data_IF_606460201173
#
_entry.id   IF_606460201173
#
_cell.length_a   1.000
_cell.length_b   1.000
_cell.length_c   1.000
_cell.angle_alpha   90.00
_cell.angle_beta   90.00
_cell.angle_gamma   90.00
#
_symmetry.space_group_name_H-M   'P 1'
#
loop_
_entity.id
_entity.type
_entity.pdbx_description
1 polymer ?
#
# COMPACT_ATOMS: atom_id res chain seq x y z
N UNK A 1 62.01 -28.75 -17.00
CA UNK A 1 61.42 -28.48 -17.90
C UNK A 1 61.90 -26.79 -17.83
N UNK A 2 62.68 -26.27 -18.84
CA UNK A 2 63.14 -25.24 -19.26
C UNK A 2 62.37 -23.86 -19.05
N UNK A 3 63.23 -22.85 -18.74
CA UNK A 3 62.38 -21.69 -18.33
C UNK A 3 61.70 -20.96 -19.44
N UNK A 4 61.68 -21.23 -20.65
CA UNK A 4 61.21 -21.08 -22.24
C UNK A 4 59.25 -21.77 -21.58
N UNK A 5 59.75 -22.84 -21.54
CA UNK A 5 58.27 -23.78 -21.27
C UNK A 5 57.18 -23.73 -20.14
N UNK A 6 58.23 -22.95 -19.28
CA UNK A 6 57.44 -22.44 -17.54
C UNK A 6 56.60 -21.55 -18.46
N UNK A 7 57.53 -20.40 -18.80
CA UNK A 7 56.95 -19.63 -19.25
C UNK A 7 55.29 -19.58 -20.10
N UNK A 8 55.11 -20.22 -21.27
CA UNK A 8 54.68 -20.45 -21.50
C UNK A 8 53.03 -21.35 -20.67
N UNK A 9 53.93 -22.39 -20.40
CA UNK A 9 52.52 -22.47 -19.68
C UNK A 9 51.66 -21.85 -18.36
N UNK A 10 52.66 -20.73 -17.65
CA UNK A 10 51.67 -19.36 -17.20
C UNK A 10 51.56 -18.47 -18.24
N UNK A 11 51.37 -18.37 -19.51
CA UNK A 11 50.73 -17.77 -20.55
C UNK A 11 49.59 -18.29 -21.00
N UNK A 12 49.50 -19.49 -20.95
CA UNK A 12 48.28 -20.42 -21.23
C UNK A 12 47.51 -20.32 -20.27
N UNK A 13 47.97 -20.70 -19.15
CA UNK A 13 47.04 -20.58 -18.02
C UNK A 13 46.21 -19.62 -17.69
N UNK A 14 46.99 -18.09 -17.89
CA UNK A 14 46.09 -16.95 -17.68
C UNK A 14 45.10 -16.33 -18.89
N UNK A 15 45.41 -17.01 -20.13
CA UNK A 15 44.78 -17.32 -21.19
C UNK A 15 43.62 -17.76 -20.66
N UNK A 16 43.69 -19.05 -20.53
CA UNK A 16 42.41 -19.85 -20.26
C UNK A 16 40.97 -19.40 -19.02
N UNK A 17 42.26 -18.58 -17.93
CA UNK A 17 41.71 -17.48 -16.75
C UNK A 17 40.37 -16.68 -17.18
N UNK A 18 40.72 -15.88 -18.32
CA UNK A 18 40.21 -15.08 -18.96
C UNK A 18 39.90 -15.16 -19.89
N UNK A 19 39.57 -16.47 -20.66
CA UNK A 19 38.35 -16.78 -21.01
C UNK A 19 36.86 -17.55 -20.38
N UNK A 20 37.42 -17.82 -19.16
CA UNK A 20 36.12 -18.14 -18.21
C UNK A 20 35.46 -16.72 -18.20
N UNK A 21 36.40 -15.85 -17.89
CA UNK A 21 35.52 -14.44 -17.57
C UNK A 21 34.72 -13.93 -18.55
N UNK A 22 34.99 -14.42 -20.03
CA UNK A 22 34.14 -13.83 -20.87
C UNK A 22 33.17 -14.95 -20.71
N UNK A 23 33.32 -15.97 -21.15
CA UNK A 23 32.18 -17.14 -21.24
C UNK A 23 31.23 -17.34 -20.16
N UNK A 24 31.61 -16.85 -18.72
CA UNK A 24 30.73 -16.65 -17.49
C UNK A 24 30.00 -14.90 -17.41
N UNK A 25 30.47 -14.24 -18.80
CA UNK A 25 29.06 -13.01 -18.98
C UNK A 25 27.89 -13.20 -19.23
N UNK A 26 27.53 -14.19 -18.62
CA UNK A 26 25.59 -14.72 -18.82
C UNK A 26 25.42 -13.19 -19.45
N UNK A 27 24.81 -13.22 -20.29
CA UNK A 27 24.27 -12.33 -21.24
C UNK A 27 23.66 -11.47 -20.53
N UNK A 28 23.45 -10.29 -20.38
CA UNK A 28 22.66 -9.34 -19.79
C UNK A 28 21.66 -9.65 -21.07
N UNK A 29 20.88 -10.59 -20.50
CA UNK A 29 18.97 -10.47 -20.75
C UNK A 29 18.87 -8.93 -19.92
N UNK A 30 18.55 -7.96 -20.62
CA UNK A 30 17.58 -6.65 -20.27
C UNK A 30 16.52 -7.88 -20.75
N UNK A 31 15.71 -8.91 -19.71
CA UNK A 31 14.93 -8.60 -19.82
C UNK A 31 13.90 -6.87 -19.88
N UNK A 32 13.25 -6.64 -20.45
CA UNK A 32 12.53 -5.87 -20.43
C UNK A 32 11.53 -6.32 -19.15
N UNK A 33 11.46 -6.09 -17.76
CA UNK A 33 10.66 -6.23 -17.36
C UNK A 33 9.24 -5.76 -17.95
N UNK A 34 8.93 -6.72 -18.31
CA UNK A 34 7.45 -6.56 -18.42
C UNK A 34 7.04 -6.60 -16.99
N UNK A 35 7.22 -5.25 -16.59
CA UNK A 35 6.33 -4.92 -15.28
C UNK A 35 5.50 -5.79 -15.76
N UNK A 36 4.59 -7.28 -15.48
CA UNK A 36 4.45 -7.88 -14.87
C UNK A 36 3.03 -7.17 -13.98
N UNK A 37 2.29 -6.25 -14.81
CA UNK A 37 1.01 -5.46 -14.23
C UNK A 37 0.62 -6.41 -14.53
N UNK A 38 0.19 -7.41 -13.50
CA UNK A 38 -0.98 -7.79 -13.05
C UNK A 38 -1.85 -6.99 -13.03
N UNK A 39 -2.73 -7.28 -14.78
CA UNK A 39 -3.81 -6.47 -14.54
C UNK A 39 -5.13 -6.41 -13.61
N UNK A 40 -5.30 -7.26 -13.12
CA UNK A 40 -6.10 -7.54 -11.92
C UNK A 40 -5.38 -6.54 -10.66
N UNK A 41 -5.58 -5.36 -9.87
CA UNK A 41 -6.61 -5.97 -8.65
C UNK A 41 -7.79 -4.61 -8.22
N UNK A 42 -7.53 -4.08 -8.92
CA UNK A 42 -8.03 -2.64 -8.74
C UNK A 42 -9.84 -2.68 -9.19
N UNK A 43 -10.49 -3.99 -8.65
CA UNK A 43 -12.04 -4.07 -9.26
C UNK A 43 -12.63 -2.68 -8.98
N UNK A 44 -13.16 -2.21 -9.96
CA UNK A 44 -13.99 -1.08 -9.55
C UNK A 44 -15.58 -1.79 -9.08
N UNK A 45 -15.94 -1.06 -7.66
CA UNK A 45 -17.28 -1.49 -7.41
C UNK A 45 -17.72 -0.75 -7.63
N UNK A 46 -19.39 -0.53 -7.56
CA UNK A 46 -20.51 -0.13 -7.58
C UNK A 46 -20.45 0.89 -5.87
N UNK A 47 -21.53 1.40 -5.60
CA UNK A 47 -22.16 1.73 -4.29
C UNK A 47 -22.42 0.79 -3.59
N UNK A 48 -23.17 0.22 -3.98
CA UNK A 48 -23.40 -1.21 -2.76
C UNK A 48 -22.53 -2.10 -2.64
N UNK A 49 -21.78 -2.25 -3.72
CA UNK A 49 -20.59 -3.16 -3.62
C UNK A 49 -19.45 -2.77 -2.45
N UNK A 50 -18.79 -1.34 -2.51
CA UNK A 50 -18.42 -0.39 -1.95
C UNK A 50 -18.83 -0.43 -0.45
N UNK A 51 -20.08 -0.67 -0.23
CA UNK A 51 -21.26 -0.19 0.88
C UNK A 51 -20.86 -1.83 1.71
N UNK A 52 -21.07 -2.74 0.80
CA UNK A 52 -20.83 -4.21 1.42
C UNK A 52 -19.55 -4.68 2.17
N UNK A 53 -18.21 -4.04 1.34
CA UNK A 53 -16.90 -4.09 1.27
C UNK A 53 -16.82 -3.28 2.71
N UNK A 54 -16.85 -2.48 3.01
CA UNK A 54 -17.32 -1.38 4.37
C UNK A 54 -17.67 -2.23 5.75
N UNK A 55 -19.17 -3.13 5.47
CA UNK A 55 -19.92 -3.68 6.51
C UNK A 55 -19.01 -4.86 6.12
N UNK A 56 -18.25 -5.63 5.96
CA UNK A 56 -17.82 -6.80 5.85
C UNK A 56 -16.37 -6.60 6.40
N UNK A 57 -15.75 -5.17 6.48
CA UNK A 57 -14.37 -4.83 7.03
C UNK A 57 -15.13 -3.75 8.82
N UNK A 58 -16.88 -3.86 9.02
CA UNK A 58 -16.84 -3.91 10.20
C UNK A 58 -17.24 -2.48 10.70
N UNK A 59 -17.32 -1.62 9.45
CA UNK A 59 -17.98 -0.60 9.62
C UNK A 59 -19.73 -0.73 10.07
N UNK A 60 -20.35 0.27 11.04
CA UNK A 60 -21.81 0.39 11.03
C UNK A 60 -22.34 0.90 9.71
N UNK A 61 -23.49 0.94 9.09
CA UNK A 61 -24.06 1.78 8.20
C UNK A 61 -24.37 2.76 8.20
N UNK A 62 -24.59 3.65 9.36
CA UNK A 62 -24.76 4.74 9.77
C UNK A 62 -23.13 5.63 9.45
N UNK A 63 -21.95 5.10 9.44
CA UNK A 63 -20.73 5.25 9.26
C UNK A 63 -20.59 5.36 7.92
N UNK A 64 -21.06 4.13 7.24
CA UNK A 64 -20.77 4.18 5.63
C UNK A 64 -21.51 4.89 4.86
N UNK A 65 -23.17 5.52 5.25
CA UNK A 65 -23.25 6.60 4.80
C UNK A 65 -22.96 7.69 4.77
N UNK A 66 -22.52 8.01 5.65
CA UNK A 66 -21.64 9.30 6.33
C UNK A 66 -20.22 9.19 5.17
N UNK A 67 -19.99 8.14 5.06
CA UNK A 67 -18.14 8.32 4.58
C UNK A 67 -18.75 8.47 2.75
N UNK A 68 -19.69 7.65 2.44
CA UNK A 68 -19.94 7.46 0.55
C UNK A 68 -20.91 8.65 0.68
N UNK A 69 -21.85 9.24 1.35
CA UNK A 69 -22.52 10.59 0.92
C UNK A 69 -21.73 11.99 1.01
N UNK A 70 -20.21 11.76 1.29
CA UNK A 70 -19.81 13.08 0.44
C UNK A 70 -19.74 14.26 1.29
N UNK A 71 -19.49 15.59 0.73
CA UNK A 71 -19.91 16.66 1.23
C UNK A 71 -21.10 16.78 0.16
N UNK A 72 -22.43 16.20 0.26
CA UNK A 72 -23.45 16.37 -0.51
C UNK A 72 -24.58 17.26 0.22
N UNK A 73 -23.93 18.72 0.22
CA UNK A 73 -25.01 20.02 1.08
C UNK A 73 -26.11 20.41 0.13
N UNK A 74 -25.25 20.11 -1.71
CA UNK A 74 -25.80 20.78 -2.61
C UNK A 74 -26.18 20.29 -3.71
N UNK A 75 -25.84 18.85 -4.01
CA UNK A 75 -25.99 18.23 -5.33
C UNK A 75 -26.78 17.11 -5.73
N UNK A 76 -27.84 17.36 -6.94
CA UNK A 76 -28.67 16.83 -6.95
C UNK A 76 -28.66 14.85 -7.61
N UNK A 77 -29.18 13.71 -6.74
CA UNK A 77 -28.85 12.93 -6.84
C UNK A 77 -28.35 12.20 -7.72
N UNK A 78 -28.38 12.81 -8.74
CA UNK A 78 -28.57 12.02 -10.46
C UNK A 78 -27.20 11.98 -10.90
N UNK A 79 -25.76 12.88 -9.88
CA UNK A 79 -24.56 13.18 -10.76
C UNK A 79 -24.00 12.48 -9.74
N UNK A 80 -24.50 11.75 -8.46
CA UNK A 80 -24.09 10.77 -7.69
C UNK A 80 -23.48 9.55 -7.92
N UNK A 81 -24.00 8.86 -9.17
CA UNK A 81 -23.98 7.41 -10.22
C UNK A 81 -22.57 7.20 -11.31
N UNK A 82 -22.13 9.04 -11.45
CA UNK A 82 -21.20 8.19 -12.25
C UNK A 82 -19.92 8.06 -11.84
N UNK A 83 -19.44 7.87 -10.76
CA UNK A 83 -18.24 7.32 -9.72
C UNK A 83 -18.42 6.21 -9.76
N UNK A 84 -17.43 5.62 -9.92
CA UNK A 84 -16.72 4.41 -9.49
C UNK A 84 -16.12 4.17 -7.80
N UNK A 85 -15.81 2.99 -7.38
CA UNK A 85 -15.66 2.71 -5.83
C UNK A 85 -13.89 2.04 -6.25
N UNK A 86 -12.98 2.12 -5.59
CA UNK A 86 -12.44 0.60 -5.61
C UNK A 86 -11.62 0.70 -3.83
N UNK A 87 -10.71 -0.22 -3.44
CA UNK A 87 -9.94 0.01 -2.50
C UNK A 87 -8.62 -0.28 -2.81
N UNK A 88 -7.41 0.68 -2.33
CA UNK A 88 -6.05 0.00 -2.60
C UNK A 88 -5.61 -0.45 -1.07
N UNK A 89 -4.65 -1.17 -0.72
CA UNK A 89 -4.20 -1.85 0.28
C UNK A 89 -2.75 -2.13 0.15
N UNK A 90 -2.17 -1.97 1.32
CA UNK A 90 -0.61 -2.02 1.59
C UNK A 90 -0.50 -2.94 2.72
N UNK A 91 0.35 -3.91 2.64
CA UNK A 91 0.90 -5.07 3.65
C UNK A 91 1.40 -3.79 4.98
N UNK A 92 1.76 -3.82 5.80
CA UNK A 92 2.99 -3.11 6.40
C UNK A 92 4.03 -4.38 7.41
N UNK A 93 5.19 -4.31 7.03
CA UNK A 93 6.06 -5.36 7.44
C UNK A 93 6.22 -4.89 8.99
N UNK A 94 5.67 -5.41 10.06
CA UNK A 94 5.64 -4.92 11.41
C UNK A 94 6.66 -5.51 11.42
N UNK A 95 6.30 -7.22 11.06
CA UNK A 95 7.83 -8.21 11.92
C UNK A 95 7.00 -9.49 10.90
N UNK A 96 8.42 -10.09 10.82
CA UNK A 96 7.98 -11.10 9.78
C UNK A 96 7.18 -12.29 9.55
N UNK A 97 6.04 -12.49 10.81
CA UNK A 97 5.36 -13.00 11.10
C UNK A 97 3.49 -11.96 12.12
N UNK A 98 3.83 -11.09 11.57
CA UNK A 98 3.14 -9.99 11.93
C UNK A 98 2.88 -9.07 10.62
N UNK A 99 1.94 -8.82 9.80
CA UNK A 99 2.00 -7.92 8.67
C UNK A 99 0.15 -7.32 8.30
N UNK A 100 0.20 -6.65 9.46
CA UNK A 100 -1.28 -5.74 9.32
C UNK A 100 -1.64 -4.95 7.95
N UNK A 101 -2.49 -4.44 7.57
CA UNK A 101 -2.88 -4.16 6.30
C UNK A 101 -3.28 -2.21 6.37
N UNK A 102 -3.00 -1.43 5.83
CA UNK A 102 -3.16 -0.11 5.55
C UNK A 102 -4.30 -0.03 4.34
N UNK A 103 -5.61 0.27 4.52
CA UNK A 103 -6.50 0.34 3.39
C UNK A 103 -6.79 1.64 3.20
N UNK A 104 -6.96 2.02 1.67
CA UNK A 104 -7.43 3.61 1.50
C UNK A 104 -9.24 2.80 0.76
N UNK A 105 -10.32 3.64 1.34
CA UNK A 105 -11.38 3.65 0.27
C UNK A 105 -11.51 4.94 -0.33
N UNK A 106 -11.43 4.67 -1.73
CA UNK A 106 -11.52 5.64 -3.20
C UNK A 106 -12.83 5.57 -3.67
N UNK A 107 -12.79 7.36 -4.08
CA UNK A 107 -13.81 7.50 -4.97
C UNK A 107 -13.11 7.55 -6.39
N UNK A 108 -13.81 6.76 -7.65
CA UNK A 108 -12.77 6.86 -8.83
C UNK A 108 -13.88 7.51 -9.97
N UNK A 109 -12.93 8.55 -10.61
CA UNK A 109 -13.76 8.82 -11.69
C UNK A 109 -13.57 7.87 -12.69
N UNK A 110 -14.51 7.11 -13.67
CA UNK A 110 -14.70 6.37 -14.57
C UNK A 110 -14.93 7.38 -16.06
N UNK A 111 -14.99 8.12 -15.82
CA UNK A 111 -15.48 9.19 -17.10
C UNK A 111 -14.41 8.99 -17.77
N UNK A 112 -14.97 8.55 -19.46
CA UNK A 112 -13.80 8.89 -20.60
C UNK A 112 -13.18 7.62 -20.84
N UNK A 113 -13.13 6.70 -19.65
CA UNK A 113 -12.35 5.47 -19.87
C UNK A 113 -10.66 5.35 -19.60
N UNK A 114 -10.70 6.35 -18.62
CA UNK A 114 -9.70 6.82 -17.57
C UNK A 114 -9.75 6.81 -16.57
N UNK A 115 -8.97 5.76 -15.55
CA UNK A 115 -9.47 5.58 -14.23
C UNK A 115 -8.67 6.47 -13.49
N UNK A 116 -9.38 7.49 -12.80
CA UNK A 116 -8.50 8.18 -11.85
C UNK A 116 -9.13 8.49 -9.88
N UNK A 117 -8.04 8.55 -9.56
CA UNK A 117 -8.82 9.02 -7.73
C UNK A 117 -9.14 10.21 -8.06
N UNK A 118 -10.76 10.55 -7.85
CA UNK A 118 -11.23 11.10 -7.69
C UNK A 118 -11.10 11.94 -6.11
N UNK A 119 -11.33 11.40 -5.39
CA UNK A 119 -10.72 11.58 -3.86
C UNK A 119 -10.77 10.30 -2.77
N UNK A 120 -9.65 10.45 -1.84
CA UNK A 120 -10.38 9.46 -0.48
C UNK A 120 -11.20 9.80 0.15
N UNK A 121 -11.68 8.57 0.42
CA UNK A 121 -12.96 8.58 1.10
C UNK A 121 -12.43 8.86 2.78
N UNK A 122 -11.91 7.26 2.96
CA UNK A 122 -11.55 7.01 4.24
C UNK A 122 -9.98 6.02 4.19
N UNK A 123 -9.57 6.34 5.10
CA UNK A 123 -8.18 5.36 5.76
C UNK A 123 -8.51 4.41 6.84
N UNK A 124 -7.88 3.55 6.84
CA UNK A 124 -7.86 2.86 7.87
C UNK A 124 -6.82 1.67 7.77
N UNK A 125 -6.52 1.15 9.18
CA UNK A 125 -5.98 0.14 8.96
C UNK A 125 -5.97 -1.40 9.87
N UNK A 126 -6.68 -2.73 9.06
CA UNK A 126 -6.84 -3.77 9.39
C UNK A 126 -5.80 -4.35 9.93
N UNK A 127 -5.56 -4.39 11.46
CA UNK A 127 -4.89 -5.13 12.70
C UNK A 127 -4.94 -6.58 12.27
N UNK A 128 -5.77 -7.30 12.24
CA UNK A 128 -5.56 -8.52 12.32
C UNK A 128 -5.27 -9.09 11.05
N UNK A 129 -4.35 -10.00 11.25
CA UNK A 129 -2.97 -10.75 10.65
C UNK A 129 -3.26 -12.42 11.21
N UNK A 130 -3.52 -13.33 10.56
CA UNK A 130 -3.29 -14.67 10.51
C UNK A 130 -3.80 -15.15 12.59
N UNK A 131 -4.38 -14.31 12.71
CA UNK A 131 -5.13 -15.30 13.86
C UNK A 131 -4.75 -14.09 15.06
N UNK A 132 -3.77 -13.15 14.53
CA UNK A 132 -3.12 -12.36 15.84
C UNK A 132 -3.51 -10.81 14.99
N UNK A 133 -4.09 -10.55 16.85
CA UNK A 133 -4.58 -9.32 16.55
C UNK A 133 -3.36 -8.23 17.50
N UNK A 134 -3.27 -7.12 17.42
CA UNK A 134 -2.24 -6.37 18.19
C UNK A 134 -3.48 -4.27 18.02
N UNK A 135 -2.82 -4.02 18.73
CA UNK A 135 -3.40 -2.62 19.24
C UNK A 135 -2.39 -2.03 18.68
N UNK A 136 -2.45 -0.71 18.26
CA UNK A 136 -2.00 0.55 17.48
C UNK A 136 -2.12 1.88 18.36
N UNK A 137 -0.98 2.36 18.57
CA UNK A 137 -1.29 3.93 19.06
C UNK A 137 0.17 4.95 18.61
N UNK A 138 -0.67 6.16 18.04
CA UNK A 138 0.32 6.42 16.82
C UNK A 138 -0.68 7.55 15.59
N UNK A 139 -0.20 7.62 14.60
CA UNK A 139 -0.61 8.39 13.51
C UNK A 139 -0.69 7.40 11.91
N UNK A 140 -1.73 8.34 11.26
CA UNK A 140 -1.09 7.61 10.02
C UNK A 140 -1.82 9.09 9.10
N UNK A 141 -0.68 9.88 8.86
CA UNK A 141 -0.92 10.87 7.80
C UNK A 141 -1.11 10.86 6.41
N UNK A 142 -1.92 10.97 5.61
CA UNK A 142 -2.18 10.84 3.91
C UNK A 142 -2.34 11.69 3.35
N UNK A 143 -1.87 12.01 1.65
CA UNK A 143 -1.84 13.01 0.97
C UNK A 143 -2.13 12.29 -0.16
N UNK A 144 -3.22 12.62 -0.84
CA UNK A 144 -3.96 12.53 -2.39
C UNK A 144 -3.14 13.42 -3.25
N UNK A 145 -1.63 13.35 -3.24
CA UNK A 145 -1.06 14.30 -4.05
C UNK A 145 -1.26 14.35 -5.49
N UNK A 146 -1.64 13.20 -5.99
CA UNK A 146 -2.29 13.39 -7.55
C UNK A 146 -3.29 12.80 -8.25
N UNK A 147 -3.99 12.07 -8.85
CA UNK A 147 -5.19 11.68 -9.08
C UNK A 147 -4.88 9.95 -9.40
N UNK A 148 -3.54 9.41 -9.25
CA UNK A 148 -3.14 8.35 -9.28
C UNK A 148 -1.73 7.67 -8.20
N UNK A 149 -1.76 8.58 -7.38
CA UNK A 149 -0.51 8.69 -6.20
C UNK A 149 -1.26 9.27 -4.77
N UNK A 150 -1.29 8.30 -3.84
CA UNK A 150 -1.41 8.79 -2.88
C UNK A 150 -0.34 8.20 -1.77
N UNK A 151 0.71 9.54 -0.95
CA UNK A 151 1.31 9.52 -0.35
C UNK A 151 0.96 9.45 1.24
N UNK A 152 1.47 8.00 2.38
CA UNK A 152 1.45 7.98 3.35
C UNK A 152 2.60 8.05 3.91
N UNK A 153 2.40 8.01 5.74
CA UNK A 153 3.30 7.92 6.20
C UNK A 153 2.47 7.39 7.89
N UNK A 154 3.46 6.66 8.45
CA UNK A 154 2.62 5.54 9.78
C UNK A 154 3.88 6.03 10.68
N UNK A 155 3.54 6.35 11.57
CA UNK A 155 4.20 6.10 13.21
C UNK A 155 3.80 6.15 14.35
N UNK A 156 4.28 5.31 15.09
CA UNK A 156 3.43 4.65 16.41
C UNK A 156 3.90 3.43 16.50
N UNK A 157 3.10 2.93 17.59
CA UNK A 157 4.05 1.85 18.63
C UNK A 157 2.39 1.06 18.74
N UNK A 158 3.01 -0.90 18.44
CA UNK A 158 2.07 -1.81 18.08
C UNK A 158 2.26 -2.42 19.61
N UNK A 159 1.53 -2.98 20.23
CA UNK A 159 0.99 -3.39 21.57
C UNK A 159 0.18 -5.06 21.68
N UNK A 160 0.33 -5.25 22.47
CA UNK A 160 -0.13 -6.93 22.21
C UNK A 160 -1.80 -6.97 23.35
N UNK A 161 -2.09 -6.19 23.52
CA UNK A 161 -3.14 -5.83 23.97
C UNK A 161 -3.36 -4.39 24.36
N UNK A 162 -5.20 -3.94 24.53
CA UNK A 162 -5.50 -2.80 24.71
C UNK A 162 -6.69 -2.88 24.42
N UNK A 163 -7.40 -1.50 24.22
CA UNK A 163 -8.76 -0.90 23.80
C UNK A 163 -8.08 0.45 22.93
N UNK A 164 -8.12 0.62 21.74
CA UNK A 164 -7.82 1.62 20.70
C UNK A 164 -9.34 2.20 20.32
N UNK A 165 -8.95 3.69 20.42
CA UNK A 165 -10.13 4.74 19.89
C UNK A 165 -9.39 5.18 18.60
N UNK A 166 -9.87 5.83 17.62
CA UNK A 166 -9.75 6.56 16.09
C UNK A 166 -10.64 7.54 16.38
N UNK A 167 -9.64 8.67 16.14
CA UNK A 167 -10.11 10.13 15.43
C UNK A 167 -9.63 10.26 14.50
N UNK A 168 -10.21 11.24 13.37
CA UNK A 168 -10.00 12.23 12.28
C UNK A 168 -9.99 11.03 11.68
N UNK A 169 -9.12 11.05 9.82
CA UNK A 169 -9.07 9.52 8.85
C UNK A 169 -10.43 10.12 8.47
N UNK A 170 -10.80 11.90 7.83
CA UNK A 170 -11.60 11.86 7.21
C UNK A 170 -11.38 12.01 5.74
N UNK A 171 -12.33 12.46 4.65
CA UNK A 171 -12.63 12.39 3.32
C UNK A 171 -11.37 13.46 3.15
N UNK A 172 -10.35 13.52 1.64
CA UNK A 172 -9.83 14.40 1.15
C UNK A 172 -9.21 14.39 -0.31
N UNK A 173 -9.47 15.19 -1.53
CA UNK A 173 -9.53 15.35 -2.15
C UNK A 173 -7.76 15.75 -2.89
N UNK A 174 -7.58 15.81 -4.24
CA UNK A 174 -6.19 15.96 -4.97
C UNK A 174 -5.43 17.48 -3.83
N UNK A 175 -4.45 17.28 -3.86
CA UNK A 175 -3.78 17.95 -3.23
C UNK A 175 -3.89 18.37 -1.63
N UNK A 176 -4.82 17.77 -1.04
CA UNK A 176 -5.04 17.41 0.66
C UNK A 176 -4.53 16.38 1.43
N UNK A 177 -4.47 16.70 2.68
CA UNK A 177 -3.68 15.76 3.53
C UNK A 177 -4.93 15.83 4.83
N UNK A 178 -4.73 14.26 5.03
CA UNK A 178 -5.54 14.02 6.38
C UNK A 178 -4.59 13.51 7.20
N UNK A 179 -5.17 13.13 8.39
CA UNK A 179 -4.25 12.18 9.39
C UNK A 179 -5.87 12.06 10.22
N UNK A 180 -5.40 10.50 10.30
CA UNK A 180 -6.00 9.45 11.69
C UNK A 180 -5.39 9.43 12.90
N UNK A 181 -5.63 9.11 14.11
CA UNK A 181 -4.94 9.16 14.87
C UNK A 181 -5.79 7.98 15.77
N UNK A 182 -4.32 7.23 16.29
CA UNK A 182 -5.00 5.91 17.25
C UNK A 182 -4.45 6.40 19.06
N UNK A 183 -5.72 6.31 19.67
CA UNK A 183 -5.12 6.51 21.14
C UNK A 183 -5.77 5.14 22.02
N UNK A 184 -4.40 4.76 22.57
CA UNK A 184 -4.54 3.69 23.49
C UNK A 184 -4.94 3.47 24.71
N UNK A 185 -5.68 3.17 25.54
CA UNK A 185 -5.97 2.77 27.09
C UNK A 185 -5.64 1.24 27.82
N UNK A 186 -5.48 0.90 28.45
CA UNK A 186 -5.19 -0.14 29.43
C UNK A 186 -3.83 -0.34 28.68
N UNK A 187 -3.35 -0.31 27.91
CA UNK A 187 -1.94 -0.88 26.99
C UNK A 187 -1.13 -2.09 28.51
N UNK A 188 -1.35 -2.56 27.39
CA UNK A 188 -0.03 -4.04 28.51
C UNK A 188 0.91 -4.33 27.17
N UNK A 189 2.10 -4.63 27.95
CA UNK A 189 3.03 -5.64 26.67
C UNK A 189 3.31 -5.07 25.48
N UNK A 190 4.26 -4.08 24.84
CA UNK A 190 4.82 -3.33 24.19
C UNK A 190 5.54 -4.37 23.39
N UNK A 191 5.14 -4.26 21.77
CA UNK A 191 5.05 -4.88 21.11
C UNK A 191 6.35 -4.29 19.94
N UNK A 192 5.71 -3.61 19.08
CA UNK A 192 7.02 -2.96 18.49
C UNK A 192 7.02 -1.37 18.09
N UNK A 193 8.05 -0.85 17.96
CA UNK A 193 7.63 0.72 17.50
C UNK A 193 7.86 0.34 15.96
N UNK A 194 7.03 1.40 15.24
CA UNK A 194 6.41 1.41 13.69
C UNK A 194 6.81 2.42 13.57
N UNK A 195 7.62 2.81 11.87
CA UNK A 195 7.97 4.34 11.60
C UNK A 195 8.00 3.32 9.92
N UNK A 196 7.23 3.72 8.89
CA UNK A 196 7.20 3.55 7.52
C UNK A 196 6.64 4.68 6.76
N UNK A 197 7.15 5.46 5.86
CA UNK A 197 6.76 6.46 4.89
C UNK A 197 7.12 5.51 3.04
N UNK A 198 5.68 5.62 2.28
CA UNK A 198 5.99 5.02 0.90
C UNK A 198 4.73 6.02 -0.12
N UNK A 199 4.42 5.10 -1.10
CA UNK A 199 3.26 5.44 -1.80
C UNK A 199 2.52 4.28 -2.22
N UNK A 200 1.26 4.94 -2.51
CA UNK A 200 0.25 4.01 -2.71
C UNK A 200 -0.04 4.37 -4.32
N UNK A 201 0.09 3.69 -5.83
CA UNK A 201 -0.47 3.95 -7.16
C UNK A 201 -1.70 3.25 -7.11
N UNK A 202 -2.81 4.12 -8.05
CA UNK A 202 -3.71 3.23 -8.57
C UNK A 202 -4.03 3.01 -9.81
#
# INVERSE_FOLDING_TARGET
MNLLKKFLLLSLLLFVSLLLIFANSNKLNIQKENIDIDPSENKLLTYDEMFNTMLEDGYTESEIYSILAGDFSNNNEAELKDFSYATLSKALNVSPDYKPTLKFYIQVDSSHGAYYIYKILKVDMNRQYNSKLKTFTGNIYYNLETNTKIYYSINGDFYNEGTISTTGGGSVGIGEGGELYFSLTGASSHFKYFYEEDYVHY
#
